data_IF_446230126586
#
_entry.id   IF_446230126586
#
_cell.length_a   1.000
_cell.length_b   1.000
_cell.length_c   1.000
_cell.angle_alpha   90.00
_cell.angle_beta   90.00
_cell.angle_gamma   90.00
#
_symmetry.space_group_name_H-M   'P 1'
#
loop_
_entity.id
_entity.type
_entity.pdbx_description
1 polymer ?
#
# COMPACT_ATOMS: atom_id res chain seq x y z
N UNK A 1 1.11 -29.18 -12.89
CA UNK A 1 2.07 -28.14 -12.94
C UNK A 1 0.79 -26.94 -12.65
N UNK A 2 0.64 -26.28 -11.50
CA UNK A 2 0.02 -25.45 -11.40
C UNK A 2 0.52 -23.90 -12.47
N UNK A 3 -0.56 -23.58 -13.34
CA UNK A 3 -0.21 -22.30 -14.56
C UNK A 3 0.47 -20.79 -13.93
N UNK A 4 1.40 -21.00 -14.81
CA UNK A 4 2.10 -19.52 -13.81
C UNK A 4 0.72 -18.45 -14.22
N UNK A 5 0.67 -17.27 -13.61
CA UNK A 5 0.16 -16.33 -13.62
C UNK A 5 -0.01 -15.09 -15.21
N UNK A 6 -0.98 -14.39 -15.55
CA UNK A 6 -0.71 -13.97 -16.52
C UNK A 6 -0.32 -12.69 -16.09
N UNK A 7 0.52 -11.75 -16.45
CA UNK A 7 0.94 -10.48 -16.21
C UNK A 7 0.00 -9.27 -17.14
N UNK A 8 -0.83 -8.40 -16.25
CA UNK A 8 -1.56 -7.68 -17.15
C UNK A 8 -0.89 -6.34 -17.25
N UNK A 9 -1.00 -6.08 -18.47
CA UNK A 9 -0.31 -4.58 -18.95
C UNK A 9 -1.06 -3.86 -18.47
N UNK A 10 -0.82 -1.96 -18.64
CA UNK A 10 -1.26 -1.35 -18.40
C UNK A 10 -1.41 -0.40 -19.49
N UNK A 11 -3.10 -0.20 -20.08
CA UNK A 11 -3.00 0.40 -21.36
C UNK A 11 -3.09 2.06 -21.15
N UNK A 12 -2.64 2.47 -22.24
CA UNK A 12 -2.90 4.33 -21.89
C UNK A 12 -3.98 4.81 -22.08
N UNK A 13 -4.52 5.86 -21.30
CA UNK A 13 -5.98 6.18 -21.29
C UNK A 13 -6.29 7.53 -22.38
N UNK A 14 -5.41 7.66 -23.27
CA UNK A 14 -5.38 8.71 -23.99
C UNK A 14 -4.19 8.89 -24.97
N UNK A 15 -4.09 9.41 -26.08
CA UNK A 15 -2.77 9.19 -26.84
C UNK A 15 -2.15 10.31 -26.55
N UNK A 16 -0.58 9.98 -26.20
CA UNK A 16 0.05 10.75 -25.52
C UNK A 16 0.32 10.07 -24.24
N UNK A 17 -0.51 9.52 -23.67
CA UNK A 17 -0.42 8.90 -22.02
C UNK A 17 1.25 8.37 -22.04
N UNK A 18 1.90 8.60 -21.39
CA UNK A 18 3.31 7.96 -20.70
C UNK A 18 2.95 7.38 -19.50
N UNK A 19 2.03 7.54 -19.11
CA UNK A 19 1.91 6.72 -17.13
C UNK A 19 1.44 5.34 -17.24
N UNK A 20 1.44 4.76 -18.34
CA UNK A 20 1.39 3.41 -18.29
C UNK A 20 2.59 2.37 -18.64
N UNK A 21 3.86 3.45 -19.06
CA UNK A 21 5.33 2.61 -19.32
C UNK A 21 5.69 2.50 -18.37
N UNK A 22 5.49 2.94 -17.05
CA UNK A 22 6.23 2.78 -16.05
C UNK A 22 5.82 1.13 -14.88
N UNK A 23 4.18 1.61 -15.49
CA UNK A 23 3.66 0.23 -14.77
C UNK A 23 3.78 -1.27 -15.65
N UNK A 24 4.05 -0.92 -17.01
CA UNK A 24 4.57 -1.93 -17.95
C UNK A 24 6.18 -2.16 -17.77
N UNK A 25 6.64 -1.24 -17.47
CA UNK A 25 8.43 -2.00 -17.14
C UNK A 25 8.24 -2.77 -15.98
N UNK A 26 7.72 -2.34 -14.61
CA UNK A 26 7.24 -2.84 -13.09
C UNK A 26 6.71 -4.35 -13.51
N UNK A 27 5.78 -4.88 -14.60
CA UNK A 27 5.03 -5.89 -14.59
C UNK A 27 6.06 -6.69 -15.70
N UNK A 28 6.72 -5.93 -16.35
CA UNK A 28 7.69 -6.97 -17.23
C UNK A 28 8.56 -7.43 -16.65
N UNK A 29 9.34 -6.58 -15.67
CA UNK A 29 10.31 -7.33 -14.57
C UNK A 29 9.88 -8.69 -13.59
N UNK A 30 8.76 -8.50 -13.48
CA UNK A 30 8.05 -9.34 -12.68
C UNK A 30 7.90 -10.76 -13.58
N UNK A 31 7.01 -10.14 -15.09
CA UNK A 31 7.51 -11.26 -15.82
C UNK A 31 8.53 -11.80 -16.11
N UNK A 32 9.22 -11.32 -16.61
CA UNK A 32 11.04 -12.00 -16.77
C UNK A 32 11.24 -13.09 -15.68
N UNK A 33 11.07 -12.77 -14.48
CA UNK A 33 11.48 -13.88 -12.80
C UNK A 33 10.34 -15.05 -12.95
N UNK A 34 9.06 -14.52 -13.59
CA UNK A 34 8.30 -15.15 -13.26
C UNK A 34 8.57 -16.60 -14.55
N UNK A 35 9.14 -16.38 -15.42
CA UNK A 35 9.02 -16.95 -16.60
C UNK A 35 7.39 -16.91 -17.43
N UNK A 36 6.74 -15.97 -17.00
CA UNK A 36 5.61 -15.69 -17.30
C UNK A 36 5.12 -15.05 -18.94
N UNK A 37 3.87 -14.75 -19.52
CA UNK A 37 3.29 -14.50 -20.21
C UNK A 37 2.81 -12.82 -19.99
N UNK A 38 2.54 -12.13 -20.89
CA UNK A 38 2.12 -10.62 -20.62
C UNK A 38 0.98 -10.57 -21.25
N UNK A 39 -0.07 -9.75 -20.93
CA UNK A 39 -1.40 -9.71 -21.84
C UNK A 39 -2.14 -8.43 -21.49
N UNK A 40 -3.06 -7.98 -22.07
CA UNK A 40 -3.69 -6.80 -21.65
C UNK A 40 -4.54 -7.21 -21.10
N UNK A 41 -5.33 -6.20 -20.47
CA UNK A 41 -6.83 -6.27 -19.48
C UNK A 41 -7.84 -7.07 -19.64
N UNK A 42 -8.10 -7.00 -21.31
CA UNK A 42 -9.14 -8.33 -22.10
C UNK A 42 -8.75 -9.46 -21.97
N UNK A 43 -7.61 -9.70 -22.42
CA UNK A 43 -7.20 -11.13 -22.58
C UNK A 43 -6.66 -12.11 -20.64
N UNK A 44 -7.04 -10.97 -19.90
CA UNK A 44 -6.66 -11.31 -18.54
C UNK A 44 -7.33 -12.54 -18.39
N UNK A 45 -6.63 -13.85 -17.47
CA UNK A 45 -7.67 -15.17 -17.28
C UNK A 45 -7.56 -15.11 -15.83
N UNK A 46 -8.23 -16.42 -15.15
CA UNK A 46 -8.47 -16.52 -14.09
C UNK A 46 -7.43 -16.24 -13.19
N UNK A 47 -5.84 -16.04 -13.19
CA UNK A 47 -4.80 -16.40 -12.22
C UNK A 47 -3.92 -15.34 -13.15
N UNK A 48 -3.99 -14.15 -12.44
CA UNK A 48 -2.72 -12.44 -13.25
C UNK A 48 -1.90 -12.09 -12.35
N UNK A 49 -1.31 -10.97 -12.56
CA UNK A 49 -0.63 -10.44 -11.94
C UNK A 49 -0.58 -8.83 -12.49
N UNK A 50 -1.05 -7.48 -11.72
CA UNK A 50 -1.38 -6.57 -11.77
C UNK A 50 -0.11 -5.74 -11.31
N UNK A 51 -0.37 -4.49 -11.87
CA UNK A 51 0.39 -3.34 -11.11
C UNK A 51 -0.95 -2.00 -10.95
N UNK A 52 -1.09 -1.33 -9.55
CA UNK A 52 -2.43 -0.70 -9.47
C UNK A 52 -3.63 -1.65 -10.03
N UNK A 53 -4.37 -0.34 -9.41
CA UNK A 53 -5.94 -0.80 -9.82
C UNK A 53 -6.62 0.33 -11.29
N UNK A 54 -5.65 0.60 -11.72
CA UNK A 54 -5.87 1.84 -12.97
C UNK A 54 -5.83 0.91 -14.24
N UNK A 55 -5.98 1.98 -15.61
CA UNK A 55 -5.90 1.66 -16.55
C UNK A 55 -6.07 -0.03 -17.19
N UNK A 56 -7.34 -0.79 -16.46
CA UNK A 56 -8.34 -1.54 -16.65
C UNK A 56 -7.54 -2.95 -15.55
N UNK A 57 -6.26 -2.53 -14.81
CA UNK A 57 -6.20 -3.90 -14.13
C UNK A 57 -7.02 -4.17 -12.60
N UNK A 58 -7.76 -3.06 -12.40
CA UNK A 58 -8.87 -3.18 -11.30
C UNK A 58 -9.86 -4.21 -11.91
N UNK A 59 -10.56 -4.10 -13.54
CA UNK A 59 -11.46 -4.63 -14.14
C UNK A 59 -11.10 -6.09 -14.16
N UNK A 60 -9.75 -6.20 -14.22
CA UNK A 60 -9.17 -7.58 -14.47
C UNK A 60 -8.94 -8.20 -13.20
N UNK A 61 -9.18 -7.68 -12.08
CA UNK A 61 -8.61 -8.12 -10.47
C UNK A 61 -9.75 -8.64 -10.33
N UNK A 62 -11.08 -7.72 -10.33
CA UNK A 62 -12.21 -7.74 -9.87
C UNK A 62 -12.84 -9.38 -10.83
N UNK A 63 -12.23 -9.83 -11.74
CA UNK A 63 -12.59 -11.18 -12.77
C UNK A 63 -11.90 -12.59 -11.98
N UNK A 64 -10.75 -11.91 -11.58
CA UNK A 64 -9.54 -13.14 -11.63
C UNK A 64 -10.08 -13.98 -10.44
N UNK A 65 -10.05 -15.43 -10.29
CA UNK A 65 -9.95 -15.72 -9.12
C UNK A 65 -8.88 -15.96 -8.37
N UNK A 66 -7.34 -15.81 -8.89
CA UNK A 66 -6.65 -16.03 -8.27
C UNK A 66 -5.72 -14.72 -8.70
N UNK A 67 -5.18 -13.69 -8.15
CA UNK A 67 -4.52 -12.52 -8.22
C UNK A 67 -3.20 -11.68 -7.59
N UNK A 68 -1.96 -11.74 -7.73
CA UNK A 68 -1.12 -11.10 -7.58
C UNK A 68 -0.76 -9.47 -7.97
N UNK A 69 -1.43 -8.67 -6.85
CA UNK A 69 -1.01 -6.99 -6.67
C UNK A 69 0.04 -6.57 -6.70
N UNK A 70 0.55 -5.76 -7.57
CA UNK A 70 1.45 -5.05 -7.41
C UNK A 70 1.75 -3.59 -7.22
N UNK A 71 2.40 -3.00 -6.52
CA UNK A 71 2.09 -1.59 -6.11
C UNK A 71 3.28 -0.69 -5.46
N UNK A 72 3.11 0.73 -5.18
CA UNK A 72 4.22 1.07 -4.40
C UNK A 72 4.21 0.60 -3.33
N UNK A 73 5.69 0.00 -2.72
CA UNK A 73 6.12 -0.23 -1.87
C UNK A 73 5.76 0.42 -0.04
N UNK A 74 6.54 -0.28 0.94
CA UNK A 74 5.73 0.55 2.02
C UNK A 74 6.60 1.53 2.67
N UNK A 75 8.09 1.23 2.51
CA UNK A 75 9.20 2.04 2.93
C UNK A 75 10.01 1.62 1.58
N UNK A 76 10.68 2.87 1.32
CA UNK A 76 11.73 3.09 0.42
C UNK A 76 11.10 3.22 -0.91
N UNK A 77 9.97 3.91 -1.19
CA UNK A 77 9.70 3.62 -2.26
C UNK A 77 10.19 4.36 -3.34
N UNK A 78 9.75 3.62 -4.86
CA UNK A 78 10.70 4.58 -5.81
C UNK A 78 9.99 5.84 -5.88
N UNK A 79 10.82 7.05 -6.37
CA UNK A 79 10.13 8.03 -6.25
C UNK A 79 9.49 8.18 -7.70
N UNK A 80 8.13 9.08 -7.52
CA UNK A 80 7.22 9.33 -8.79
C UNK A 80 7.86 10.00 -9.67
N UNK A 81 8.66 10.39 -9.40
CA UNK A 81 9.77 10.90 -11.04
C UNK A 81 9.91 9.89 -12.14
N UNK A 82 9.76 8.64 -11.88
CA UNK A 82 9.91 7.46 -12.60
C UNK A 82 11.08 6.92 -12.53
N UNK A 83 12.48 7.09 -11.47
CA UNK A 83 13.09 5.89 -11.14
C UNK A 83 12.37 4.91 -10.52
N UNK A 84 12.97 3.47 -10.98
CA UNK A 84 12.60 2.19 -10.46
C UNK A 84 13.04 1.97 -9.25
N UNK A 85 13.85 2.36 -8.40
CA UNK A 85 14.98 2.15 -7.42
C UNK A 85 14.69 2.07 -6.79
N UNK A 86 13.22 1.96 -6.46
CA UNK A 86 13.32 1.80 -4.79
C UNK A 86 11.76 0.25 -4.64
N UNK A 87 11.33 0.34 -3.62
CA UNK A 87 10.91 -1.27 -3.32
C UNK A 87 9.08 -1.13 -3.91
N UNK A 88 8.50 -2.27 -4.25
CA UNK A 88 7.34 -2.97 -4.35
C UNK A 88 6.54 -3.30 -3.83
N UNK A 89 5.74 -3.45 -3.45
CA UNK A 89 4.77 -4.64 -2.68
C UNK A 89 4.12 -5.42 -3.64
N UNK A 90 3.95 -6.65 -3.36
CA UNK A 90 3.22 -7.98 -3.85
C UNK A 90 2.68 -8.49 -2.89
N UNK A 91 0.91 -8.56 -3.02
CA UNK A 91 0.40 -9.17 -2.57
C UNK A 91 -0.69 -10.27 -3.21
N UNK A 92 -0.90 -11.72 -2.68
CA UNK A 92 -1.37 -12.16 -2.84
C UNK A 92 -3.07 -12.32 -2.48
N UNK A 93 -4.80 -11.96 -3.23
CA UNK A 93 -5.70 -12.23 -3.37
C UNK A 93 -5.80 -10.92 -2.20
N UNK A 94 -5.29 -9.91 -2.01
CA UNK A 94 -5.42 -8.90 -1.34
C UNK A 94 -4.65 -7.67 -1.91
N UNK A 95 -5.24 -6.49 -1.65
CA UNK A 95 -4.57 -5.05 -1.81
C UNK A 95 -3.18 -4.65 -0.70
N UNK A 96 -3.17 -5.31 0.44
CA UNK A 96 -2.09 -5.51 1.02
C UNK A 96 -1.87 -5.93 1.73
N UNK A 97 -0.49 -6.63 2.32
CA UNK A 97 -0.64 -7.58 3.07
C UNK A 97 -1.33 -6.85 4.57
N UNK A 98 -1.54 -8.05 5.76
CA UNK A 98 -1.88 -8.08 6.93
C UNK A 98 -1.41 -6.97 7.98
N UNK A 99 -0.05 -7.55 7.69
CA UNK A 99 0.65 -6.79 8.31
C UNK A 99 1.50 -7.69 9.76
N UNK A 100 0.69 -8.91 9.55
CA UNK A 100 0.34 -10.01 10.70
C UNK A 100 1.67 -10.78 10.25
N UNK A 101 2.00 -11.65 11.66
CA UNK A 101 3.05 -12.71 11.92
C UNK A 101 4.19 -12.51 12.22
N UNK A 102 5.46 -13.21 12.35
CA UNK A 102 6.19 -13.27 13.09
C UNK A 102 7.72 -13.29 12.03
N UNK A 103 8.13 -12.23 11.93
CA UNK A 103 9.39 -11.69 11.19
C UNK A 103 10.26 -11.02 11.68
N UNK A 104 11.92 -11.26 11.07
CA UNK A 104 12.93 -10.72 11.87
C UNK A 104 13.12 -9.17 11.53
N UNK A 105 13.65 -8.86 11.99
CA UNK A 105 14.11 -7.00 12.25
C UNK A 105 15.25 -6.84 10.72
N UNK A 106 16.09 -7.53 10.24
CA UNK A 106 16.91 -7.54 9.37
C UNK A 106 16.86 -6.94 7.70
N UNK A 107 15.22 -7.24 7.04
CA UNK A 107 15.09 -6.03 6.13
C UNK A 107 14.72 -5.01 6.64
N UNK A 108 14.02 -4.98 7.83
CA UNK A 108 13.38 -3.19 8.42
C UNK A 108 15.07 -2.75 8.57
N UNK A 109 15.75 -2.94 9.05
CA UNK A 109 16.86 -2.16 9.37
C UNK A 109 17.84 -1.84 8.15
N UNK A 110 17.11 -2.64 6.92
CA UNK A 110 17.81 -2.41 5.54
C UNK A 110 16.94 -0.51 4.78
N UNK A 111 15.65 -0.86 5.04
CA UNK A 111 14.79 -0.05 4.45
C UNK A 111 14.55 1.28 5.58
N UNK A 112 14.82 1.35 6.75
CA UNK A 112 14.30 2.14 8.00
C UNK A 112 15.51 2.37 8.90
N UNK A 113 16.35 3.78 8.36
CA UNK A 113 17.60 3.67 9.39
C UNK A 113 17.11 4.13 10.70
N UNK A 114 16.43 4.73 11.33
CA UNK A 114 16.22 5.36 12.16
C UNK A 114 14.38 5.61 12.64
N UNK A 115 14.49 4.91 13.68
CA UNK A 115 12.65 4.97 13.93
C UNK A 115 12.45 6.46 15.20
N UNK A 116 12.08 7.20 14.92
CA UNK A 116 11.59 8.45 15.74
C UNK A 116 11.25 8.41 17.25
N UNK A 117 11.26 8.45 17.98
CA UNK A 117 10.52 8.29 19.73
C UNK A 117 9.23 9.12 19.41
N UNK A 118 8.32 8.59 20.01
CA UNK A 118 6.79 8.51 19.83
C UNK A 118 6.50 9.72 20.39
N UNK A 119 5.89 10.63 19.31
CA UNK A 119 5.34 12.04 19.32
C UNK A 119 3.77 12.22 20.23
N UNK A 120 3.60 13.20 20.52
CA UNK A 120 2.03 13.73 21.28
C UNK A 120 2.09 14.97 20.96
N UNK A 121 1.67 15.13 19.62
CA UNK A 121 0.88 15.99 18.99
C UNK A 121 -0.77 16.63 19.38
N UNK A 122 -1.28 17.53 19.20
CA UNK A 122 -3.07 17.57 19.26
C UNK A 122 -3.96 17.15 18.38
N UNK A 123 -3.43 16.85 17.43
CA UNK A 123 -4.40 16.55 16.24
C UNK A 123 -4.24 15.28 15.84
N UNK A 124 -5.39 14.80 15.87
CA UNK A 124 -5.80 13.28 14.72
C UNK A 124 -5.50 13.58 13.12
N UNK A 125 -4.75 13.10 12.48
CA UNK A 125 -5.16 13.07 10.90
C UNK A 125 -5.86 12.28 10.29
N UNK A 126 -6.38 12.47 9.65
CA UNK A 126 -7.11 11.71 9.00
C UNK A 126 -6.71 11.44 7.42
N UNK A 127 -6.44 10.56 6.80
CA UNK A 127 -6.23 10.34 5.86
C UNK A 127 -6.80 9.27 4.79
N UNK A 128 -7.57 10.01 4.25
CA UNK A 128 -8.49 9.26 3.41
C UNK A 128 -8.27 8.08 2.54
N UNK A 129 -8.86 7.23 1.98
CA UNK A 129 -8.36 6.96 0.21
C UNK A 129 -8.39 7.86 -1.05
N UNK A 130 -7.52 7.42 -1.40
CA UNK A 130 -7.37 8.42 -3.11
C UNK A 130 -9.20 7.95 -3.81
N UNK A 131 -9.38 9.01 -4.49
CA UNK A 131 -10.62 9.32 -5.13
C UNK A 131 -10.84 7.81 -5.79
N UNK A 132 -9.74 7.54 -6.41
CA UNK A 132 -9.71 5.72 -7.35
C UNK A 132 -10.12 4.82 -6.21
N UNK A 133 -9.54 4.69 -5.36
CA UNK A 133 -9.61 3.75 -4.32
C UNK A 133 -11.04 3.64 -3.86
N UNK A 134 -11.70 4.74 -3.62
CA UNK A 134 -12.66 4.96 -2.98
C UNK A 134 -13.93 4.18 -3.42
N UNK A 135 -13.91 4.82 -4.80
CA UNK A 135 -14.40 4.29 -5.92
C UNK A 135 -14.21 2.10 -6.65
N UNK A 136 -13.08 2.22 -6.32
CA UNK A 136 -12.83 0.87 -6.40
C UNK A 136 -13.39 -0.19 -5.50
N UNK A 137 -13.22 0.34 -3.87
CA UNK A 137 -13.68 -0.51 -2.61
C UNK A 137 -15.40 0.06 -2.58
N UNK A 138 -15.35 0.62 -3.07
CA UNK A 138 -17.08 1.29 -2.60
C UNK A 138 -17.31 2.21 -0.77
N UNK A 139 -15.90 2.59 -0.87
CA UNK A 139 -15.91 3.94 0.27
C UNK A 139 -16.33 4.99 0.16
N UNK A 140 -17.18 5.11 -0.74
CA UNK A 140 -17.67 6.42 -0.62
C UNK A 140 -17.72 7.60 0.75
N UNK A 141 -18.36 7.13 1.65
CA UNK A 141 -18.92 7.64 3.02
C UNK A 141 -17.50 7.64 4.06
N UNK A 142 -16.51 6.56 3.47
CA UNK A 142 -15.73 6.34 4.75
C UNK A 142 -15.27 7.81 5.82
N UNK A 143 -14.92 8.50 4.64
CA UNK A 143 -14.58 9.96 5.70
C UNK A 143 -15.32 10.19 6.58
N UNK A 144 -16.50 10.33 6.36
CA UNK A 144 -17.75 11.14 7.54
C UNK A 144 -18.01 9.81 8.40
N UNK A 145 -18.08 8.82 8.62
CA UNK A 145 -18.45 7.23 8.69
C UNK A 145 -16.47 8.08 9.44
N UNK A 146 -15.88 7.97 9.35
CA UNK A 146 -14.79 7.68 10.48
C UNK A 146 -14.67 8.88 11.56
N UNK A 147 -14.64 10.37 10.83
CA UNK A 147 -15.03 11.17 11.79
C UNK A 147 -16.05 11.06 12.91
N UNK A 148 -17.32 10.81 12.29
CA UNK A 148 -18.50 10.84 13.51
C UNK A 148 -17.81 9.27 14.49
N UNK A 149 -17.02 8.88 14.00
CA UNK A 149 -16.52 7.60 15.10
C UNK A 149 -15.72 8.01 16.27
N UNK A 150 -14.54 8.80 14.89
CA UNK A 150 -13.32 9.23 16.18
C UNK A 150 -14.27 10.25 17.45
N UNK A 151 -15.08 10.95 16.55
CA UNK A 151 -15.94 12.02 17.84
C UNK A 151 -16.44 11.16 19.15
N UNK A 152 -16.94 10.16 19.24
CA UNK A 152 -17.44 9.06 19.95
C UNK A 152 -16.07 8.94 21.08
N UNK A 153 -15.05 9.09 20.63
CA UNK A 153 -13.74 8.83 21.49
C UNK A 153 -12.77 9.60 21.89
N UNK A 154 -12.79 10.45 21.07
CA UNK A 154 -11.59 11.69 21.25
C UNK A 154 -12.36 13.30 20.76
N UNK A 155 -11.93 14.04 21.72
CA UNK A 155 -12.32 15.71 21.47
C UNK A 155 -11.41 16.19 20.47
N UNK A 156 -10.46 15.60 19.83
CA UNK A 156 -9.01 16.47 19.51
C UNK A 156 -9.55 16.60 18.37
N UNK A 157 -9.29 18.06 17.47
CA UNK A 157 -9.07 18.75 16.48
C UNK A 157 -8.67 17.23 15.18
N UNK A 158 -10.13 17.38 14.52
CA UNK A 158 -9.46 16.19 12.96
C UNK A 158 -9.22 16.90 11.95
N UNK A 159 -7.81 16.65 11.58
CA UNK A 159 -7.35 17.48 10.53
C UNK A 159 -7.22 16.41 8.92
N UNK A 160 -8.05 17.02 7.85
CA UNK A 160 -7.84 15.64 7.11
C UNK A 160 -7.01 16.31 5.91
N UNK A 161 -5.98 15.30 5.37
CA UNK A 161 -5.17 15.33 4.89
C UNK A 161 -5.01 14.46 3.67
N UNK A 162 -5.29 14.84 2.44
CA UNK A 162 -5.42 13.94 1.35
C UNK A 162 -4.20 14.18 0.35
N UNK A 163 -4.02 13.06 -0.90
CA UNK A 163 -3.08 13.53 -1.96
C UNK A 163 -2.86 14.43 -2.19
N UNK A 164 -4.31 15.32 -2.69
CA UNK A 164 -4.69 16.67 -3.54
C UNK A 164 -3.67 17.76 -2.54
N UNK A 165 -4.15 17.54 -1.03
CA UNK A 165 -3.38 18.61 -0.71
C UNK A 165 -2.04 18.54 0.20
N UNK A 166 -1.50 17.18 -0.18
CA UNK A 166 -0.01 16.84 -0.13
C UNK A 166 0.55 17.32 1.78
N UNK A 167 -0.72 17.60 2.38
CA UNK A 167 -0.12 18.34 3.98
C UNK A 167 0.37 17.23 4.81
N UNK A 168 0.36 15.95 4.37
CA UNK A 168 1.00 14.93 5.79
C UNK A 168 2.30 15.60 6.13
N UNK A 169 3.32 15.88 5.62
CA UNK A 169 4.87 16.22 5.79
C UNK A 169 4.39 17.75 7.04
N UNK A 170 3.57 18.40 6.84
CA UNK A 170 2.99 19.62 7.55
C UNK A 170 1.72 19.32 9.42
N UNK A 171 1.76 18.44 8.89
CA UNK A 171 0.31 17.90 10.06
C UNK A 171 1.29 17.26 10.71
N UNK A 172 2.02 16.07 10.07
CA UNK A 172 2.68 15.10 11.03
C UNK A 172 3.56 15.14 12.23
N UNK A 173 3.78 16.46 11.88
CA UNK A 173 4.58 17.26 13.10
C UNK A 173 3.57 17.46 14.48
N UNK A 174 2.63 17.66 14.39
CA UNK A 174 1.17 17.70 15.43
C UNK A 174 0.09 16.69 15.98
N UNK A 175 0.80 15.97 14.77
CA UNK A 175 -0.10 14.83 15.08
C UNK A 175 -0.29 13.60 16.62
N UNK A 176 -1.47 13.87 17.04
CA UNK A 176 -1.25 12.80 18.02
C UNK A 176 -1.26 11.03 17.62
N UNK A 177 -2.51 10.99 16.54
CA UNK A 177 -2.34 10.12 15.47
C UNK A 177 -2.86 10.16 14.45
N UNK A 178 -2.58 8.99 13.24
CA UNK A 178 -2.98 9.36 12.18
C UNK A 178 -3.75 8.22 11.88
N UNK A 179 -5.44 8.27 11.46
CA UNK A 179 -5.85 7.13 11.23
C UNK A 179 -6.10 7.58 9.33
N UNK A 180 -6.81 6.55 8.80
CA UNK A 180 -6.42 6.19 7.56
C UNK A 180 -7.42 4.80 6.97
N UNK A 181 -8.04 4.59 6.23
CA UNK A 181 -8.12 3.26 5.66
C UNK A 181 -7.07 2.20 5.02
N UNK A 182 -5.61 2.39 4.38
CA UNK A 182 -4.60 1.87 4.02
C UNK A 182 -3.68 2.57 3.38
N UNK A 183 -3.51 4.04 3.87
CA UNK A 183 -2.49 4.57 2.62
C UNK A 183 -0.92 4.40 3.47
N UNK A 184 -0.21 4.61 2.94
CA UNK A 184 1.19 4.21 2.61
C UNK A 184 1.50 5.23 3.39
N UNK A 185 0.93 6.68 3.60
CA UNK A 185 1.29 7.99 4.81
C UNK A 185 1.68 7.73 6.19
N UNK A 186 0.29 6.37 6.68
CA UNK A 186 0.37 6.22 7.77
C UNK A 186 2.09 5.37 8.52
N UNK A 187 1.88 5.12 7.31
CA UNK A 187 3.80 3.91 7.68
C UNK A 187 4.39 4.99 7.54
N UNK A 188 4.93 6.01 6.86
CA UNK A 188 5.67 7.43 7.23
C UNK A 188 5.62 7.65 8.67
N UNK A 189 4.49 8.10 8.90
CA UNK A 189 3.66 8.43 10.11
C UNK A 189 4.24 7.67 11.06
N UNK A 190 3.98 6.18 11.05
CA UNK A 190 4.49 5.56 12.34
C UNK A 190 5.72 5.44 12.45
N UNK A 191 6.70 5.50 11.45
CA UNK A 191 8.09 6.02 11.31
C UNK A 191 9.08 6.86 12.04
N UNK A 192 7.85 7.87 11.51
CA UNK A 192 7.97 9.34 12.34
C UNK A 192 7.64 9.26 13.83
N UNK A 193 7.28 8.78 14.44
CA UNK A 193 6.83 8.14 16.06
C UNK A 193 5.44 8.95 15.97
N UNK A 194 4.46 9.04 14.81
CA UNK A 194 2.99 8.94 15.32
C UNK A 194 2.34 7.72 15.44
N UNK A 195 1.55 7.42 16.52
CA UNK A 195 0.86 6.28 16.42
C UNK A 195 -0.33 6.65 15.38
N UNK A 196 -0.41 5.25 14.45
CA UNK A 196 -1.73 4.82 13.45
C UNK A 196 -3.01 3.91 13.58
N UNK A 197 -3.96 4.42 12.94
CA UNK A 197 -4.39 3.78 13.18
C UNK A 197 -5.42 3.16 11.70
N UNK A 198 -5.53 1.79 11.34
CA UNK A 198 -5.99 1.37 10.11
C UNK A 198 -7.16 0.72 10.34
N UNK A 199 -8.43 1.10 9.50
CA UNK A 199 -9.84 0.64 9.75
C UNK A 199 -9.97 -0.40 8.85
N UNK A 200 -9.14 -0.85 7.50
CA UNK A 200 -9.58 -1.79 6.46
C UNK A 200 -9.32 -3.41 7.25
N UNK A 201 -10.26 -4.03 6.94
CA UNK A 201 -10.32 -5.28 7.96
C UNK A 201 -9.24 -6.13 7.24
N UNK A 202 -8.72 -6.03 6.26
CA UNK A 202 -7.55 -7.01 5.27
C UNK A 202 -6.24 -6.21 6.18
N UNK A 203 -6.53 -5.01 6.92
CA UNK A 203 -5.04 -4.75 6.91
C UNK A 203 -5.27 -3.69 8.60
N UNK A 204 -6.10 -4.10 9.44
CA UNK A 204 -6.08 -3.78 10.61
C UNK A 204 -5.19 -3.38 11.82
N UNK A 205 -4.91 -1.92 11.90
CA UNK A 205 -3.56 -1.98 12.98
C UNK A 205 -4.18 -0.75 14.23
N UNK A 206 -4.53 -0.92 15.71
CA UNK A 206 -5.44 -0.55 16.19
C UNK A 206 -6.74 -0.47 16.20
N UNK A 207 -7.44 0.31 17.09
CA UNK A 207 -8.96 0.92 17.05
C UNK A 207 -8.75 1.94 17.40
N UNK A 208 -10.00 2.39 16.82
CA UNK A 208 -10.77 3.96 17.22
C UNK A 208 -10.68 4.10 18.72
N UNK A 209 -11.35 3.25 18.92
CA UNK A 209 -11.96 3.56 20.38
C UNK A 209 -10.68 3.25 21.53
N UNK A 210 -9.86 2.91 20.90
CA UNK A 210 -8.42 3.27 21.79
C UNK A 210 -7.78 4.71 21.48
N UNK A 211 -8.51 5.83 20.50
CA UNK A 211 -7.73 6.65 19.65
C UNK A 211 -6.72 7.53 21.17
N UNK A 212 -7.29 7.75 21.99
CA UNK A 212 -6.59 8.45 23.27
C UNK A 212 -5.47 7.70 24.21
N UNK A 213 -5.00 6.03 23.85
CA UNK A 213 -4.04 5.88 24.44
C UNK A 213 -3.82 4.64 23.03
N UNK A 214 -3.23 5.08 21.98
CA UNK A 214 -3.30 4.29 20.51
C UNK A 214 -2.04 3.88 20.62
N UNK A 215 -2.11 1.76 19.97
CA UNK A 215 -1.02 1.42 20.07
C UNK A 215 -0.21 1.85 19.52
N UNK A 216 1.15 1.62 20.24
CA UNK A 216 2.57 1.97 19.62
C UNK A 216 3.78 1.08 19.17
N UNK A 217 3.63 -0.58 19.51
CA UNK A 217 4.10 -1.10 19.30
C UNK A 217 4.44 -1.59 17.90
N UNK A 218 5.43 -1.02 17.04
CA UNK A 218 5.46 -0.56 15.27
C UNK A 218 6.40 -1.95 14.63
N UNK A 219 6.95 -2.51 15.94
CA UNK A 219 8.45 -3.13 15.21
C UNK A 219 7.72 -4.29 14.43
N UNK A 220 6.74 -5.11 14.91
CA UNK A 220 6.16 -6.36 14.44
C UNK A 220 5.21 -5.55 13.39
N UNK A 221 4.69 -4.98 12.74
CA UNK A 221 3.69 -4.27 11.80
C UNK A 221 5.25 -4.21 10.38
N UNK A 222 5.92 -2.95 11.00
CA UNK A 222 7.42 -3.02 9.95
C UNK A 222 7.86 -3.74 9.73
N UNK A 223 8.25 -4.58 10.75
CA UNK A 223 8.68 -5.53 10.19
C UNK A 223 8.12 -7.01 8.75
N UNK A 224 7.27 -6.99 9.22
CA UNK A 224 5.99 -7.84 8.48
C UNK A 224 5.98 -6.98 7.15
N UNK A 225 6.15 -5.96 7.25
CA UNK A 225 5.87 -4.87 5.55
C UNK A 225 7.10 -5.32 5.14
N UNK A 226 7.74 -4.72 5.58
CA UNK A 226 9.39 -5.37 4.99
C UNK A 226 9.44 -6.21 4.50
N UNK A 227 9.25 -7.46 5.03
CA UNK A 227 9.01 -8.70 4.32
C UNK A 227 8.42 -8.88 2.62
N UNK A 228 7.18 -8.12 2.79
CA UNK A 228 6.56 -8.10 1.64
C UNK A 228 6.55 -7.12 0.82
N UNK A 229 7.90 -6.71 0.61
CA UNK A 229 8.02 -5.64 -0.28
C UNK A 229 9.75 -6.13 -1.31
N UNK A 230 9.44 -5.89 -2.52
CA UNK A 230 10.81 -5.93 -3.05
C UNK A 230 10.83 -5.08 -4.16
N UNK A 231 12.47 -5.24 -4.46
CA UNK A 231 13.38 -4.25 -5.64
C UNK A 231 12.41 -4.91 -7.21
N UNK A 232 12.67 -3.88 -8.20
CA UNK A 232 12.68 -4.44 -9.59
C UNK A 232 13.87 -5.37 -9.86
N UNK A 233 15.02 -5.40 -9.54
CA UNK A 233 15.73 -6.48 -9.43
C UNK A 233 15.00 -8.14 -8.46
N UNK A 234 14.77 -7.97 -7.68
CA UNK A 234 14.19 -9.17 -6.72
C UNK A 234 12.83 -9.64 -7.55
N UNK A 235 11.95 -9.23 -8.61
CA UNK A 235 11.46 -9.23 -9.24
C UNK A 235 11.72 -9.96 -11.05
N UNK A 236 12.72 -9.16 -11.46
CA UNK A 236 13.55 -9.76 -12.70
C UNK A 236 14.07 -10.92 -12.43
N UNK A 237 15.07 -11.34 -11.09
CA UNK A 237 15.79 -12.09 -11.26
C UNK A 237 14.87 -13.40 -10.56
N UNK A 238 13.48 -13.21 -10.23
CA UNK A 238 12.34 -14.16 -9.67
C UNK A 238 12.14 -15.02 -8.29
N UNK A 239 13.13 -14.15 -7.35
CA UNK A 239 13.59 -13.94 -5.96
C UNK A 239 12.32 -13.82 -5.10
N UNK A 240 11.47 -12.69 -5.86
CA UNK A 240 10.27 -12.08 -5.30
C UNK A 240 9.25 -13.38 -5.31
N UNK A 241 8.82 -13.80 -6.84
CA UNK A 241 8.32 -14.75 -7.80
C UNK A 241 8.46 -16.21 -6.31
N UNK A 242 9.48 -16.76 -6.00
CA UNK A 242 10.19 -17.95 -5.64
C UNK A 242 9.49 -17.80 -4.20
N UNK A 243 9.48 -16.46 -3.63
CA UNK A 243 8.69 -16.56 -2.15
C UNK A 243 7.28 -16.23 -1.76
N UNK A 244 6.54 -15.43 -3.28
CA UNK A 244 5.48 -15.41 -2.93
C UNK A 244 4.36 -16.77 -3.34
N UNK A 245 5.02 -17.94 -3.81
CA UNK A 245 4.47 -19.11 -4.29
C UNK A 245 4.07 -20.08 -3.35
N UNK A 246 5.34 -20.12 -2.15
CA UNK A 246 5.20 -20.68 -1.08
C UNK A 246 3.82 -20.53 -0.11
#
# INVERSE_FOLDING_TARGET
MTDKPLVVLSKPRYNGDKGYMMNNRICAAFSEGLGGKTVYPEEAGNSIVTYGIRRGSGEAIKRAENFWYIDHGYMKRSDPSGSLNGYFRITKNSLWHSGKGEYPTDRLKKVVSHLEKRRRGRNIILAPPSKYMREFLDLHNWEEKTIEEIKKYSDRPVLISTKENNRMNEVVEDAWAVVTDHSNSAIDALIKGVPIIMTNPARSYGKIEDIENPEFDRIPLLSALSYNQWTLEDMRSGKAWKELKK
#
